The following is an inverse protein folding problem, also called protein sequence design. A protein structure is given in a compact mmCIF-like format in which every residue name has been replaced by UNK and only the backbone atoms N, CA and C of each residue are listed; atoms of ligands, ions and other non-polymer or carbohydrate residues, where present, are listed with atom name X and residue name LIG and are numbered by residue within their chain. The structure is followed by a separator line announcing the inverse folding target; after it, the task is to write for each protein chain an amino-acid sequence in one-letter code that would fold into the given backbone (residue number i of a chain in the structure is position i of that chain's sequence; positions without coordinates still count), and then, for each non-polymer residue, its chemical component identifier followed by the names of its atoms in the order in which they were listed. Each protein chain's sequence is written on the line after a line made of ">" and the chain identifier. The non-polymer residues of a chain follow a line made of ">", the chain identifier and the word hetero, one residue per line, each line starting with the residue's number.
data_IF_864376977904
#
_entry.id   IF_864376977904
#
_cell.length_a   1.000
_cell.length_b   1.000
_cell.length_c   1.000
_cell.angle_alpha   90.00
_cell.angle_beta   90.00
_cell.angle_gamma   90.00
#
_symmetry.space_group_name_H-M   'P 1'
#
loop_
_entity.id
_entity.type
_entity.pdbx_description
1 polymer ?
#
# COMPACT_ATOMS: atom_id res chain seq x y z
N UNK A 1 -14.53 9.70 21.53
CA UNK A 1 -13.32 9.63 20.62
C UNK A 1 -13.15 9.75 19.28
N UNK A 2 -11.95 10.00 19.34
CA UNK A 2 -11.08 10.78 18.04
C UNK A 2 -10.83 9.81 16.94
N UNK A 3 -11.84 9.77 15.34
CA UNK A 3 -11.19 9.03 14.44
C UNK A 3 -9.96 9.92 13.47
N UNK A 4 -8.89 8.93 13.59
CA UNK A 4 -7.52 9.48 12.83
C UNK A 4 -7.95 9.82 10.95
N UNK A 5 -8.97 10.33 10.68
CA UNK A 5 -9.38 10.43 9.32
C UNK A 5 -7.87 11.18 8.83
N UNK A 6 -7.34 10.24 7.66
CA UNK A 6 -6.24 10.89 6.99
C UNK A 6 -4.82 10.99 7.67
N UNK A 7 -4.69 10.63 9.10
CA UNK A 7 -3.85 10.57 10.14
C UNK A 7 -2.81 9.40 9.74
N UNK A 8 -1.62 9.60 9.24
CA UNK A 8 -0.88 8.19 9.14
C UNK A 8 0.16 8.19 10.27
N UNK A 9 0.42 8.85 11.35
CA UNK A 9 1.65 9.20 11.94
C UNK A 9 1.25 8.56 13.30
N UNK A 10 1.67 7.48 13.72
CA UNK A 10 1.42 6.35 14.51
C UNK A 10 1.64 6.81 16.10
N UNK A 11 2.77 8.28 16.07
CA UNK A 11 3.05 8.78 17.56
C UNK A 11 2.00 9.50 17.48
N UNK A 12 1.69 10.62 16.73
CA UNK A 12 0.38 11.52 16.91
C UNK A 12 -0.84 10.68 17.10
N UNK A 13 -1.38 9.93 16.49
CA UNK A 13 -2.27 8.79 17.18
C UNK A 13 -2.40 8.35 18.75
N UNK A 14 -1.37 7.78 18.89
CA UNK A 14 -1.21 7.31 20.13
C UNK A 14 -1.03 8.34 21.04
N UNK A 15 -0.33 9.64 21.08
CA UNK A 15 -0.14 10.57 22.11
C UNK A 15 -1.75 11.33 22.23
N UNK A 16 -1.98 11.53 21.47
CA UNK A 16 -3.48 12.23 21.22
C UNK A 16 -4.79 11.22 21.39
N UNK A 17 -4.45 10.31 21.53
CA UNK A 17 -5.22 9.50 22.43
C UNK A 17 -6.53 9.21 20.59
N UNK A 18 -6.25 9.05 19.73
CA UNK A 18 -7.20 8.95 18.32
C UNK A 18 -7.42 7.33 18.54
N UNK A 19 -8.18 6.71 17.94
CA UNK A 19 -8.66 5.27 17.91
C UNK A 19 -7.89 5.01 16.73
N UNK A 20 -7.19 3.82 17.11
CA UNK A 20 -6.33 2.62 16.85
C UNK A 20 -6.45 1.13 16.98
N UNK A 21 -6.49 0.68 15.88
CA UNK A 21 -6.67 -1.04 16.43
C UNK A 21 -5.04 -1.64 15.89
N UNK A 22 -4.96 -2.10 17.17
CA UNK A 22 -3.30 -2.55 17.69
C UNK A 22 -3.07 -3.80 16.38
N UNK A 23 -2.21 -3.28 16.01
CA UNK A 23 -0.82 -4.55 15.10
C UNK A 23 -0.08 -4.74 15.19
N UNK A 24 0.49 -4.33 16.61
CA UNK A 24 1.53 -4.73 17.35
C UNK A 24 2.33 -6.34 17.74
N UNK A 25 0.90 -6.86 17.91
CA UNK A 25 1.26 -8.35 17.90
C UNK A 25 1.38 -8.99 16.56
N UNK A 26 1.83 -8.80 15.44
CA UNK A 26 2.44 -9.10 14.01
C UNK A 26 3.63 -8.97 13.94
N UNK A 27 3.97 -8.01 14.67
CA UNK A 27 5.67 -7.45 14.84
C UNK A 27 6.24 -8.85 15.15
N UNK A 28 6.60 -9.57 15.77
CA UNK A 28 7.03 -11.21 15.69
C UNK A 28 6.97 -11.90 14.05
N UNK A 29 5.76 -11.64 13.67
CA UNK A 29 5.45 -12.42 12.72
C UNK A 29 6.17 -11.91 11.29
N UNK A 30 6.30 -10.25 11.12
CA UNK A 30 7.30 -9.34 10.67
C UNK A 30 8.54 -9.86 10.53
N UNK A 31 9.10 -10.45 11.96
CA UNK A 31 10.48 -10.54 12.38
C UNK A 31 10.73 -11.77 11.62
N UNK A 32 9.79 -12.68 11.34
CA UNK A 32 10.61 -14.24 10.79
C UNK A 32 11.30 -13.60 9.18
N UNK A 33 10.89 -12.78 8.55
CA UNK A 33 11.28 -12.62 6.96
C UNK A 33 12.47 -10.98 7.40
N UNK A 34 13.40 -11.03 6.40
CA UNK A 34 14.58 -9.60 6.44
C UNK A 34 14.24 -8.68 5.57
N UNK A 35 13.60 -9.21 4.57
CA UNK A 35 13.54 -7.90 3.32
C UNK A 35 12.27 -8.88 2.83
N UNK A 36 11.28 -7.59 2.94
CA UNK A 36 9.55 -7.33 3.08
C UNK A 36 8.98 -7.05 1.73
N UNK A 37 8.17 -7.38 0.67
CA UNK A 37 7.15 -6.70 0.22
C UNK A 37 5.97 -6.99 0.72
N UNK A 38 5.27 -5.81 0.62
CA UNK A 38 3.80 -6.36 1.03
C UNK A 38 2.65 -5.04 0.47
N UNK A 39 1.88 -5.45 -0.08
CA UNK A 39 1.39 -4.52 -1.11
C UNK A 39 -0.18 -4.62 -0.47
N UNK A 40 -1.11 -3.54 -0.63
CA UNK A 40 -2.40 -3.27 -0.26
C UNK A 40 -3.10 -2.16 -1.07
N UNK A 41 -3.62 -2.29 -1.68
CA UNK A 41 -4.74 -0.77 -1.93
C UNK A 41 -4.45 0.24 -1.65
N UNK A 42 -4.59 1.41 -2.43
CA UNK A 42 -4.55 2.37 -1.94
C UNK A 42 -5.29 2.67 -0.34
N UNK A 43 -4.91 3.55 0.79
CA UNK A 43 -6.02 3.71 1.94
C UNK A 43 -6.05 2.75 2.98
N UNK A 44 -5.52 1.68 3.05
CA UNK A 44 -5.52 0.07 3.28
C UNK A 44 -4.46 0.52 4.71
N UNK A 45 -3.69 1.92 5.42
CA UNK A 45 -3.01 2.37 6.10
C UNK A 45 -1.64 1.89 6.05
N UNK A 46 -1.19 1.52 4.87
CA UNK A 46 0.35 0.90 4.87
C UNK A 46 1.20 1.94 5.64
N UNK A 47 1.50 3.32 5.37
CA UNK A 47 1.94 4.65 5.76
C UNK A 47 2.13 4.39 7.53
N UNK A 48 0.79 4.34 8.33
CA UNK A 48 0.29 4.14 9.18
C UNK A 48 1.27 2.64 10.17
N UNK A 49 1.62 1.61 9.36
CA UNK A 49 1.95 0.57 9.62
C UNK A 49 3.60 0.59 9.41
N UNK A 50 3.88 1.52 8.27
CA UNK A 50 5.64 1.72 8.46
C UNK A 50 5.76 2.85 9.34
N UNK A 51 4.95 3.78 10.41
CA UNK A 51 4.72 4.72 10.75
C UNK A 51 5.14 3.84 12.03
N UNK A 52 4.54 2.83 12.27
CA UNK A 52 4.32 2.18 13.97
C UNK A 52 5.94 1.20 13.65
N UNK A 53 6.52 1.06 12.64
CA UNK A 53 7.28 -0.23 12.64
C UNK A 53 8.38 0.75 12.90
N UNK A 54 8.66 2.23 12.72
CA UNK A 54 9.62 3.04 12.60
C UNK A 54 10.15 3.50 14.02
N UNK A 55 8.68 3.80 14.83
CA UNK A 55 8.40 3.97 16.32
C UNK A 55 9.14 2.69 16.86
N UNK A 56 8.55 1.79 16.67
CA UNK A 56 9.17 0.42 17.79
C UNK A 56 10.40 -0.19 17.11
N UNK A 57 10.94 -0.01 15.71
CA UNK A 57 12.34 -0.24 16.12
C UNK A 57 13.94 0.25 16.08
N UNK A 58 13.55 1.71 16.07
CA UNK A 58 14.09 3.55 16.13
C UNK A 58 14.37 3.22 18.01
N UNK A 59 15.95 3.46 17.54
CA UNK A 59 17.06 3.40 18.66
C UNK A 59 16.48 4.89 19.64
N UNK A 60 16.85 5.53 18.63
CA UNK A 60 16.37 6.73 19.84
C UNK A 60 14.84 7.03 20.21
N UNK A 61 14.28 5.86 20.17
CA UNK A 61 12.65 6.34 20.63
C UNK A 61 12.96 4.77 21.91
N UNK A 62 13.97 4.69 22.06
CA UNK A 62 13.95 4.02 23.13
C UNK A 62 13.27 4.37 24.53
N UNK A 63 13.55 5.52 24.76
CA UNK A 63 12.81 6.56 25.80
C UNK A 63 10.94 6.51 26.01
N UNK A 64 10.71 6.74 25.02
CA UNK A 64 9.26 6.55 24.50
C UNK A 64 8.82 5.63 24.66
N UNK A 65 9.34 4.17 24.36
CA UNK A 65 8.81 3.11 24.20
C UNK A 65 7.77 2.60 25.03
N UNK A 66 7.71 3.05 26.72
CA UNK A 66 6.52 2.81 27.30
C UNK A 66 5.12 3.74 27.04
N UNK A 67 5.52 4.66 26.75
CA UNK A 67 4.54 5.76 26.56
C UNK A 67 3.71 5.48 25.07
N UNK A 68 4.86 4.87 24.14
CA UNK A 68 4.25 4.95 23.05
C UNK A 68 3.57 3.20 22.40
N UNK A 69 4.16 2.29 23.20
CA UNK A 69 3.57 0.86 23.09
C UNK A 69 2.93 0.01 23.99
N UNK A 70 3.28 0.59 25.45
CA UNK A 70 3.08 0.50 26.82
C UNK A 70 1.29 0.08 27.30
N UNK A 71 1.02 0.32 26.27
CA UNK A 71 -0.91 -0.10 26.67
C UNK A 71 -1.05 -1.06 25.64
N UNK A 72 0.00 -2.02 24.42
CA UNK A 72 -0.15 -2.38 23.26
C UNK A 72 -0.02 -3.38 23.37
N UNK A 73 -0.17 -4.65 22.36
CA UNK A 73 -0.23 -6.32 22.43
C UNK A 73 1.25 -6.16 22.73
N UNK A 74 2.58 -5.81 21.77
CA UNK A 74 3.58 -5.99 22.00
C UNK A 74 4.53 -5.51 23.22
N UNK A 75 3.58 -4.63 24.13
CA UNK A 75 4.52 -4.53 25.40
C UNK A 75 4.53 -5.72 26.59
N UNK A 76 3.13 -6.93 26.31
CA UNK A 76 3.37 -7.79 26.83
C UNK A 76 4.81 -8.30 26.88
N UNK A 77 5.02 -9.22 25.50
CA UNK A 77 6.50 -9.50 24.97
C UNK A 77 7.34 -8.44 24.21
N UNK A 78 8.07 -7.71 24.37
CA UNK A 78 8.89 -6.79 22.98
C UNK A 78 9.89 -7.81 22.94
N UNK A 79 9.64 -7.69 21.31
CA UNK A 79 11.27 -8.18 20.69
C UNK A 79 12.18 -8.06 20.89
N UNK A 80 13.27 -9.40 20.92
CA UNK A 80 15.06 -8.34 20.77
C UNK A 80 15.36 -7.51 20.19
N UNK A 81 13.90 -7.34 18.82
CA UNK A 81 14.71 -6.06 17.74
C UNK A 81 14.12 -5.16 18.29
N UNK A 82 13.48 -4.92 19.66
CA UNK A 82 12.79 -3.28 20.11
C UNK A 82 13.79 -2.87 20.42
N UNK A 83 13.85 -1.19 19.65
CA UNK A 83 15.14 0.05 19.56
C UNK A 83 16.00 -0.52 19.27
N UNK A 84 16.68 -1.04 18.40
CA UNK A 84 17.88 -1.78 17.70
C UNK A 84 18.21 -0.77 16.61
N UNK A 85 17.70 -0.50 15.47
CA UNK A 85 17.86 -0.34 14.25
C UNK A 85 17.94 1.17 14.61
N UNK A 86 19.15 1.98 13.71
CA UNK A 86 18.73 3.20 13.14
C UNK A 86 17.27 3.31 11.81
N UNK A 87 16.48 3.86 11.79
CA UNK A 87 15.32 3.75 11.02
C UNK A 87 15.64 4.75 9.92
N UNK A 88 15.64 4.33 8.56
CA UNK A 88 15.72 5.01 7.29
C UNK A 88 14.46 4.76 6.12
N UNK A 89 13.51 6.13 6.30
CA UNK A 89 12.54 6.00 5.34
C UNK A 89 12.54 6.71 4.26
N UNK A 90 12.22 6.39 3.46
CA UNK A 90 11.90 6.41 1.63
C UNK A 90 10.13 6.57 1.26
N UNK A 91 10.10 7.53 1.24
CA UNK A 91 8.70 7.60 0.53
C UNK A 91 8.66 7.88 -1.37
N UNK A 92 8.15 7.41 -2.11
CA UNK A 92 7.92 7.83 -3.43
C UNK A 92 7.47 8.29 -4.20
N UNK A 93 6.30 8.87 -3.01
CA UNK A 93 4.99 9.48 -3.24
C UNK A 93 5.81 11.05 -3.44
N UNK A 94 6.70 11.20 -3.00
CA UNK A 94 7.58 12.33 -2.73
C UNK A 94 8.20 12.88 -3.77
N UNK A 95 8.18 12.43 -4.79
CA UNK A 95 9.36 11.95 -5.92
C UNK A 95 8.08 12.42 -7.21
N UNK A 96 8.34 14.00 -8.50
CA UNK A 96 7.94 14.00 -9.00
C UNK A 96 8.05 13.32 -10.36
N UNK A 97 7.15 12.75 -11.09
CA UNK A 97 7.25 11.39 -12.31
C UNK A 97 7.77 12.34 -13.05
N UNK A 98 7.06 13.85 -13.36
CA UNK A 98 6.84 14.47 -14.71
C UNK A 98 8.28 14.82 -15.18
N UNK A 99 8.32 15.15 -16.38
CA UNK A 99 8.93 15.31 -17.05
C UNK A 99 10.23 14.85 -18.15
N UNK A 100 11.44 14.79 -18.40
CA UNK A 100 12.78 14.45 -18.64
C UNK A 100 13.05 13.19 -18.12
N UNK A 101 13.48 12.41 -18.94
CA UNK A 101 14.36 10.99 -18.04
C UNK A 101 15.51 11.48 -17.13
N UNK A 102 15.96 12.74 -17.55
CA UNK A 102 16.95 13.21 -16.87
C UNK A 102 15.83 14.00 -15.63
N UNK A 103 14.92 15.08 -15.75
CA UNK A 103 14.92 14.87 -14.44
C UNK A 103 13.89 14.29 -13.55
N UNK A 104 13.52 13.44 -14.04
CA UNK A 104 13.40 12.82 -12.64
C UNK A 104 14.22 11.72 -12.55
N UNK A 105 15.15 11.48 -13.01
CA UNK A 105 16.63 10.76 -12.62
C UNK A 105 16.77 12.15 -11.20
N UNK A 106 17.15 13.25 -11.53
CA UNK A 106 17.84 14.14 -10.69
C UNK A 106 16.50 14.21 -9.62
N UNK A 107 15.40 14.21 -9.75
CA UNK A 107 14.23 14.20 -8.58
C UNK A 107 14.59 12.72 -7.79
N UNK A 108 14.15 11.87 -8.14
CA UNK A 108 14.76 10.45 -7.42
C UNK A 108 16.07 10.95 -6.57
N UNK A 109 17.34 11.26 -7.14
CA UNK A 109 18.50 11.61 -6.89
C UNK A 109 18.65 12.43 -5.55
N UNK A 110 17.33 13.60 -5.42
CA UNK A 110 17.22 15.25 -4.68
C UNK A 110 16.70 14.11 -3.48
N UNK A 111 15.54 13.73 -3.57
CA UNK A 111 14.46 13.19 -2.60
C UNK A 111 15.45 11.46 -1.46
N UNK A 112 16.07 10.80 -2.43
CA UNK A 112 17.24 9.39 -1.34
C UNK A 112 18.32 10.69 -0.87
N UNK A 113 19.02 11.85 -1.32
CA UNK A 113 19.89 12.49 -0.44
C UNK A 113 19.24 13.46 0.47
N UNK A 114 18.06 14.10 0.14
CA UNK A 114 17.18 14.30 1.07
C UNK A 114 16.63 13.32 2.84
N UNK A 115 16.55 12.46 2.25
CA UNK A 115 16.10 11.51 3.02
C UNK A 115 17.49 10.56 3.89
N UNK A 116 18.79 10.76 3.54
CA UNK A 116 20.11 10.41 3.71
C UNK A 116 20.40 11.91 4.75
N UNK A 117 20.09 13.12 4.37
CA UNK A 117 20.51 14.63 5.29
C UNK A 117 19.65 14.27 6.35
N UNK A 118 18.29 14.20 6.36
CA UNK A 118 17.12 13.82 7.33
C UNK A 118 17.84 12.88 8.25
N UNK A 119 18.30 11.77 7.88
CA UNK A 119 18.54 10.83 8.89
C UNK A 119 19.85 11.09 9.49
N UNK A 120 21.24 11.95 9.10
CA UNK A 120 22.42 12.52 9.44
C UNK A 120 22.28 13.12 10.83
N UNK A 121 20.89 14.11 10.25
CA UNK A 121 20.48 15.27 11.39
C UNK A 121 19.79 14.75 12.49
N UNK A 122 19.20 13.96 11.98
CA UNK A 122 18.10 13.04 13.32
C UNK A 122 18.90 12.57 13.99
N UNK A 123 20.18 11.41 13.55
CA UNK A 123 21.03 10.44 14.44
C UNK A 123 22.18 10.84 14.80
N UNK A 124 22.53 12.50 15.02
CA UNK A 124 23.44 13.25 14.86
C UNK A 124 24.43 12.78 16.44
N UNK A 125 23.83 12.41 17.49
CA UNK A 125 23.53 12.18 18.88
C UNK A 125 24.27 10.68 18.72
N UNK A 126 24.33 9.82 17.80
CA UNK A 126 24.31 7.96 18.27
C UNK A 126 26.01 8.07 17.26
N UNK A 127 26.85 8.93 16.69
CA UNK A 127 28.62 8.85 16.39
C UNK A 127 28.56 8.31 15.19
N UNK A 128 27.45 8.76 14.53
CA UNK A 128 27.55 8.36 13.05
C UNK A 128 28.43 9.72 12.39
N UNK A 129 29.82 9.37 11.62
CA UNK A 129 30.96 10.30 11.35
C UNK A 129 30.01 11.13 9.88
N UNK A 130 30.47 12.24 9.59
CA UNK A 130 29.97 12.16 8.17
C UNK A 130 29.73 11.70 7.48
N UNK A 131 28.75 11.95 6.58
CA UNK A 131 28.39 11.50 5.30
C UNK A 131 28.61 12.12 4.34
N UNK A 132 29.46 12.19 3.08
CA UNK A 132 29.44 12.60 1.83
C UNK A 132 28.16 12.45 1.24
N UNK A 133 27.23 13.67 0.76
CA UNK A 133 26.48 13.95 0.01
C UNK A 133 26.60 14.24 -1.55
N UNK A 134 26.63 13.61 -2.39
CA UNK A 134 26.83 13.89 -4.18
C UNK A 134 25.48 14.21 -4.25
N UNK A 135 25.01 15.80 -4.55
CA UNK A 135 23.89 16.12 -5.41
C UNK A 135 23.47 15.23 -6.68
N UNK A 136 24.39 15.22 -7.41
CA UNK A 136 24.15 14.32 -8.70
C UNK A 136 23.85 13.07 -8.67
N UNK A 137 24.58 12.20 -7.68
CA UNK A 137 24.81 10.49 -7.16
C UNK A 137 24.27 10.66 -5.96
N UNK A 138 23.13 10.23 -5.89
CA UNK A 138 22.29 9.61 -5.00
C UNK A 138 23.18 8.04 -4.29
N UNK A 139 23.72 7.31 -5.46
CA UNK A 139 24.52 5.89 -5.09
C UNK A 139 25.47 6.76 -4.04
N UNK A 140 26.29 7.34 -4.85
CA UNK A 140 27.63 7.80 -3.90
C UNK A 140 27.22 8.03 -2.79
N UNK A 141 26.18 8.50 -2.47
CA UNK A 141 25.95 9.18 -0.76
C UNK A 141 25.21 8.09 -0.14
N UNK A 142 24.23 7.33 -0.73
CA UNK A 142 24.07 5.95 -0.04
C UNK A 142 25.35 4.89 0.31
N UNK A 143 26.44 5.07 -0.56
CA UNK A 143 27.71 4.25 0.03
C UNK A 143 28.64 5.05 1.03
N UNK A 144 28.93 6.10 0.81
CA UNK A 144 29.20 7.23 1.89
C UNK A 144 27.79 6.86 3.34
N UNK A 145 27.08 6.98 3.38
CA UNK A 145 26.06 6.58 4.37
C UNK A 145 26.81 4.76 5.26
N UNK A 146 25.95 4.04 4.01
CA UNK A 146 26.52 2.68 4.63
C UNK A 146 28.05 2.48 5.07
N UNK A 147 29.29 3.31 4.63
CA UNK A 147 30.32 3.49 5.06
C UNK A 147 30.41 4.25 6.64
N UNK A 148 29.66 5.22 6.73
CA UNK A 148 29.66 5.78 7.89
C UNK A 148 28.51 4.73 9.04
N UNK A 149 27.54 4.15 8.73
CA UNK A 149 27.06 3.60 9.64
C UNK A 149 27.59 2.27 9.79
N UNK A 150 28.57 1.42 9.17
CA UNK A 150 29.41 0.36 9.66
C UNK A 150 30.03 0.95 10.91
N UNK A 151 30.74 2.16 11.10
CA UNK A 151 31.68 2.15 12.32
C UNK A 151 30.26 2.48 14.22
N UNK A 152 29.49 2.61 13.85
CA UNK A 152 28.31 2.97 14.87
C UNK A 152 28.05 1.71 15.58
N UNK A 153 27.84 0.21 15.10
CA UNK A 153 27.15 -0.68 15.85
C UNK A 153 25.79 -1.00 15.53
N UNK A 154 25.12 -0.40 14.53
CA UNK A 154 23.86 -0.25 14.74
C UNK A 154 23.26 -0.33 13.35
N UNK A 155 22.63 -1.27 13.24
CA UNK A 155 22.08 -1.58 11.85
C UNK A 155 21.14 -0.62 11.27
N UNK A 156 20.75 -0.25 10.02
CA UNK A 156 19.98 0.00 9.46
C UNK A 156 18.65 -1.16 9.22
N UNK A 157 17.22 -0.37 9.67
CA UNK A 157 16.05 -0.65 8.95
C UNK A 157 15.89 0.02 8.35
N UNK A 158 15.75 -0.33 6.75
CA UNK A 158 15.17 0.47 5.69
C UNK A 158 13.78 0.54 5.24
N UNK A 159 12.85 1.20 5.35
CA UNK A 159 11.31 1.87 5.60
C UNK A 159 11.29 2.04 3.93
N UNK A 160 10.55 1.64 3.02
CA UNK A 160 10.07 2.25 1.80
C UNK A 160 8.62 2.06 2.03
N UNK A 161 8.01 3.69 0.93
CA UNK A 161 6.53 3.44 0.98
C UNK A 161 6.53 3.94 -0.66
N UNK A 162 4.97 3.00 -0.71
CA UNK A 162 4.65 3.80 -2.47
C UNK A 162 5.56 3.50 -2.97
N UNK A 163 6.95 2.47 -3.35
CA UNK A 163 7.73 2.00 -4.32
C UNK A 163 6.93 2.33 -5.69
N UNK A 164 6.06 1.79 -5.84
CA UNK A 164 5.42 1.96 -7.41
C UNK A 164 4.77 3.00 -7.66
N UNK A 165 5.13 3.82 -7.05
CA UNK A 165 4.63 5.15 -6.89
C UNK A 165 4.75 5.75 -8.91
N UNK A 166 6.15 5.82 -9.28
CA UNK A 166 6.87 6.21 -10.27
C UNK A 166 6.15 5.10 -11.42
N UNK A 167 5.91 3.95 -11.66
CA UNK A 167 5.20 3.27 -12.11
C UNK A 167 3.94 3.70 -12.61
N UNK A 168 3.30 3.63 -11.78
CA UNK A 168 1.79 4.30 -11.48
C UNK A 168 1.13 5.26 -12.24
N UNK A 169 2.19 6.44 -12.06
CA UNK A 169 2.11 7.74 -12.85
C UNK A 169 2.09 7.53 -14.14
N UNK A 170 3.42 6.63 -14.55
CA UNK A 170 4.15 6.49 -16.15
C UNK A 170 3.01 5.89 -16.94
N UNK A 171 2.29 4.52 -16.25
CA UNK A 171 1.25 4.31 -17.17
C UNK A 171 -0.21 5.08 -17.16
N UNK A 172 -0.45 5.80 -15.84
CA UNK A 172 -1.90 6.59 -16.03
C UNK A 172 -1.57 7.87 -17.67
N UNK A 173 -0.31 8.42 -17.47
CA UNK A 173 -0.03 9.15 -18.77
C UNK A 173 0.07 8.64 -20.09
N UNK A 174 -0.57 7.55 -20.66
CA UNK A 174 -0.91 6.89 -21.66
C UNK A 174 0.27 7.94 -23.18
N UNK A 175 0.83 8.77 -22.94
CA UNK A 175 1.95 9.27 -24.29
C UNK A 175 3.24 8.08 -24.17
N UNK A 176 3.22 8.18 -25.26
CA UNK A 176 4.32 7.21 -26.16
C UNK A 176 4.99 7.55 -25.48
N UNK A 177 5.73 8.89 -25.00
CA UNK A 177 6.93 9.64 -24.44
C UNK A 177 7.24 9.21 -23.29
N UNK A 178 5.90 9.01 -22.15
CA UNK A 178 6.04 8.11 -21.41
C UNK A 178 6.11 6.39 -20.85
N UNK A 179 6.34 6.12 -21.97
CA UNK A 179 6.44 4.78 -21.92
C UNK A 179 8.24 4.59 -21.91
N UNK A 180 8.84 5.20 -23.13
CA UNK A 180 9.94 5.35 -23.41
C UNK A 180 11.01 5.72 -21.92
N UNK A 181 10.47 7.03 -20.91
CA UNK A 181 10.74 7.29 -20.11
C UNK A 181 10.85 6.34 -18.75
N UNK A 182 9.67 5.55 -18.86
CA UNK A 182 9.64 4.46 -17.69
C UNK A 182 10.41 3.19 -17.98
N UNK A 183 10.83 2.86 -19.21
CA UNK A 183 12.09 1.70 -19.52
C UNK A 183 13.07 2.29 -19.33
N UNK A 184 13.69 3.51 -19.35
CA UNK A 184 14.79 4.13 -19.22
C UNK A 184 14.87 4.35 -17.65
N UNK A 185 14.21 4.31 -17.02
CA UNK A 185 14.04 4.66 -15.17
C UNK A 185 14.46 3.17 -15.14
N UNK A 186 14.09 2.40 -15.15
CA UNK A 186 13.83 0.57 -14.64
C UNK A 186 14.41 -0.46 -15.88
N UNK A 187 14.49 -0.09 -16.84
CA UNK A 187 15.97 -1.22 -17.51
C UNK A 187 17.35 -1.28 -17.82
N UNK A 188 17.86 -1.84 -18.26
CA UNK A 188 19.46 -1.75 -17.65
C UNK A 188 20.02 -1.32 -16.84
N UNK A 189 20.91 -0.14 -17.06
CA UNK A 189 21.08 0.66 -16.06
C UNK A 189 20.41 1.80 -15.10
N UNK A 190 18.88 1.54 -15.77
CA UNK A 190 18.18 2.60 -14.77
C UNK A 190 18.18 2.98 -13.65
N UNK A 191 17.92 4.35 -13.12
CA UNK A 191 18.44 5.00 -12.00
C UNK A 191 17.33 3.95 -10.56
N UNK A 192 16.28 3.76 -11.11
CA UNK A 192 15.53 3.16 -10.18
C UNK A 192 15.96 1.76 -9.64
N UNK A 193 16.31 0.88 -10.80
CA UNK A 193 17.31 -0.63 -11.18
C UNK A 193 18.48 -0.31 -10.41
N UNK A 194 19.01 1.05 -10.36
CA UNK A 194 20.65 1.05 -9.98
C UNK A 194 20.78 1.23 -8.31
N UNK A 195 19.21 1.73 -7.61
CA UNK A 195 19.34 1.98 -6.44
C UNK A 195 18.79 1.02 -6.12
N UNK A 196 18.20 0.55 -6.03
CA UNK A 196 17.61 -0.93 -5.27
C UNK A 196 18.65 -2.43 -5.91
N UNK A 197 20.18 -2.40 -6.62
CA UNK A 197 21.36 -2.74 -6.74
C UNK A 197 21.71 -2.42 -5.68
N UNK A 198 21.90 -1.41 -5.08
CA UNK A 198 23.32 -0.65 -4.05
C UNK A 198 22.45 -1.06 -2.72
N UNK A 199 20.86 -1.55 -2.83
CA UNK A 199 20.57 -1.59 -1.18
C UNK A 199 20.80 -2.99 -1.80
N UNK A 200 20.57 -3.75 -2.19
CA UNK A 200 20.79 -5.64 -2.08
C UNK A 200 21.80 -5.43 -2.15
N UNK A 201 23.09 -5.06 -2.93
CA UNK A 201 24.65 -5.07 -2.24
C UNK A 201 24.82 -4.94 -0.79
N UNK A 202 24.11 -3.90 -0.06
CA UNK A 202 24.75 -3.22 1.33
C UNK A 202 24.33 -4.74 2.32
N UNK A 203 22.87 -5.62 2.14
CA UNK A 203 22.65 -6.27 2.72
C UNK A 203 23.47 -7.32 3.22
N UNK A 204 24.70 -7.80 2.13
CA UNK A 204 25.71 -8.69 2.84
C UNK A 204 26.43 -8.32 3.67
N UNK A 205 26.33 -7.06 3.69
CA UNK A 205 27.78 -6.73 4.41
C UNK A 205 26.10 -6.04 5.97
N UNK A 206 25.68 -6.63 6.01
CA UNK A 206 24.67 -6.29 7.52
C UNK A 206 24.71 -4.96 7.90
N UNK A 207 24.53 -3.70 6.77
CA UNK A 207 24.62 -2.79 6.94
C UNK A 207 22.51 -2.25 6.82
N UNK A 208 22.23 -2.63 5.79
CA UNK A 208 20.47 -3.06 5.95
C UNK A 208 20.85 -4.02 6.05
N UNK A 209 20.15 -4.47 7.57
CA UNK A 209 19.65 -5.54 8.13
C UNK A 209 18.45 -6.31 7.81
N UNK A 210 17.32 -5.27 7.84
CA UNK A 210 15.92 -5.41 7.42
C UNK A 210 15.60 -4.41 6.36
N UNK A 211 14.57 -5.01 5.67
CA UNK A 211 14.04 -3.85 4.55
C UNK A 211 12.02 -4.00 4.60
N UNK A 212 12.02 -3.07 4.95
CA UNK A 212 10.25 -3.53 4.44
C UNK A 212 9.95 -2.40 3.02
N UNK A 213 9.19 -3.09 2.61
CA UNK A 213 8.70 -2.00 1.35
C UNK A 213 6.94 -2.31 1.01
N UNK A 214 6.51 -1.27 1.07
CA UNK A 214 4.77 -1.47 0.72
C UNK A 214 4.53 -0.70 -0.64
N UNK A 215 4.04 -0.88 -1.09
CA UNK A 215 2.99 -0.49 -2.01
C UNK A 215 1.62 -0.76 -2.70
N UNK A 216 1.13 -0.70 -3.74
CA UNK A 216 -0.20 -1.24 -4.38
C UNK A 216 0.09 -2.21 -4.97
N UNK A 217 1.12 -2.42 -6.55
CA UNK A 217 1.21 -3.23 -6.92
C UNK A 217 2.80 -3.84 -7.53
N UNK A 218 2.95 -5.25 -8.03
CA UNK A 218 4.44 -5.80 -8.23
C UNK A 218 5.03 -5.16 -9.33
N UNK A 219 4.24 -4.33 -10.13
CA UNK A 219 4.76 -3.75 -11.33
C UNK A 219 6.30 -3.33 -11.65
N UNK A 220 6.56 -2.66 -10.86
CA UNK A 220 7.90 -1.83 -10.55
C UNK A 220 8.84 -2.97 -10.21
N UNK A 221 8.65 -3.89 -9.13
CA UNK A 221 9.24 -4.93 -8.77
C UNK A 221 9.44 -6.41 -9.27
N UNK A 222 8.96 -6.45 -10.53
CA UNK A 222 8.85 -7.47 -11.33
C UNK A 222 9.79 -6.66 -12.71
N UNK A 223 9.76 -5.91 -12.92
CA UNK A 223 10.95 -5.21 -14.11
C UNK A 223 12.60 -4.84 -13.34
N UNK A 224 12.26 -4.60 -12.31
CA UNK A 224 14.06 -4.67 -11.38
C UNK A 224 14.24 -5.67 -10.72
N UNK A 225 13.86 -6.74 -11.24
CA UNK A 225 13.95 -7.84 -10.54
C UNK A 225 15.36 -8.94 -10.39
N UNK A 226 16.07 -8.44 -11.41
CA UNK A 226 17.39 -8.87 -11.73
C UNK A 226 18.67 -7.87 -10.69
N UNK A 227 17.53 -6.76 -10.45
CA UNK A 227 18.41 -5.48 -9.72
C UNK A 227 18.10 -6.31 -7.52
N UNK A 228 16.74 -6.55 -7.54
CA UNK A 228 16.43 -7.12 -6.31
C UNK A 228 15.46 -7.86 -5.80
N UNK A 229 16.19 -9.48 -6.21
CA UNK A 229 15.78 -10.28 -6.06
C UNK A 229 15.95 -11.06 -4.45
N UNK A 230 16.07 -10.37 -3.92
CA UNK A 230 16.04 -10.93 -2.16
C UNK A 230 14.73 -10.75 -1.39
N UNK A 231 14.00 -10.04 -2.14
CA UNK A 231 12.62 -9.43 -1.49
C UNK A 231 11.37 -10.51 -1.02
N UNK A 232 11.09 -11.36 0.17
CA UNK A 232 9.83 -11.89 0.19
C UNK A 232 8.89 -11.51 0.23
N UNK A 233 7.41 -12.02 -0.80
CA UNK A 233 6.30 -11.58 -0.66
C UNK A 233 5.73 -12.06 0.13
N UNK A 234 5.12 -11.37 1.41
CA UNK A 234 4.30 -11.61 1.80
C UNK A 234 2.51 -11.27 1.61
N UNK A 235 2.31 -10.57 0.67
CA UNK A 235 1.03 -9.73 0.54
C UNK A 235 -0.08 -10.77 0.30
N UNK A 236 -0.08 -12.15 -0.38
CA UNK A 236 -0.48 -13.21 -0.03
C UNK A 236 -0.44 -13.85 0.66
N UNK A 237 0.26 -13.81 1.50
CA UNK A 237 0.49 -14.55 2.88
C UNK A 237 -0.91 -14.59 3.97
N UNK A 238 -1.60 -15.84 4.49
CA UNK A 238 -2.67 -16.08 4.79
C UNK A 238 -2.77 -14.99 6.48
N UNK A 239 -1.46 -15.56 6.73
CA UNK A 239 -0.73 -14.68 8.25
C UNK A 239 -0.89 -13.05 8.25
N UNK A 240 -0.68 -12.60 7.43
CA UNK A 240 -1.04 -11.21 6.98
C UNK A 240 -1.98 -10.33 6.21
N UNK A 241 -3.25 -11.24 5.87
CA UNK A 241 -4.40 -10.56 5.35
C UNK A 241 -4.76 -9.63 6.34
N UNK A 242 -4.71 -9.83 7.59
CA UNK A 242 -5.28 -8.57 8.41
C UNK A 242 -4.38 -7.51 9.08
N UNK A 243 -2.90 -7.20 8.45
CA UNK A 243 -2.08 -6.70 9.05
C UNK A 243 -2.76 -5.42 8.77
N UNK A 244 -3.48 -5.20 7.86
CA UNK A 244 -4.07 -3.58 7.47
C UNK A 244 -5.29 -4.27 6.77
N UNK A 245 -6.48 -3.20 7.49
CA UNK A 245 -7.97 -3.48 7.59
C UNK A 245 -8.19 -3.55 8.09
N UNK A 246 -9.75 -3.27 8.64
CA UNK A 246 -10.29 -3.79 10.05
C UNK A 246 -11.04 -5.30 10.03
N UNK A 247 -10.93 -6.10 11.12
CA UNK A 247 -11.45 -7.16 10.75
C UNK A 247 -13.39 -7.06 11.37
N UNK A 248 -13.80 -8.18 10.93
CA UNK A 248 -15.40 -7.48 11.20
C UNK A 248 -15.80 -7.63 13.25
N UNK A 249 -14.68 -8.33 13.82
CA UNK A 249 -14.97 -8.53 15.56
C UNK A 249 -14.75 -6.75 15.98
N UNK A 250 -13.84 -6.27 15.23
CA UNK A 250 -13.10 -4.75 15.16
C UNK A 250 -14.18 -3.33 15.46
N UNK A 251 -14.38 -3.86 13.62
CA UNK A 251 -16.05 -3.04 13.36
C UNK A 251 -17.30 -3.06 14.08
N UNK A 252 -17.40 -3.97 14.84
CA UNK A 252 -18.39 -4.73 15.48
C UNK A 252 -18.29 -3.86 16.82
N UNK A 253 -17.21 -4.27 17.95
CA UNK A 253 -16.72 -3.51 18.92
C UNK A 253 -16.91 -1.63 19.11
N UNK A 254 -16.22 -1.65 17.92
CA UNK A 254 -16.37 0.12 17.78
C UNK A 254 -17.38 0.62 17.45
N UNK A 255 -18.11 0.13 16.58
CA UNK A 255 -19.97 0.35 16.28
C UNK A 255 -20.65 0.04 17.74
N UNK A 256 -20.25 -0.79 18.82
CA UNK A 256 -21.21 -1.24 19.97
C UNK A 256 -20.44 -0.09 21.04
N UNK A 257 -19.04 0.38 21.09
CA UNK A 257 -18.76 1.58 21.84
C UNK A 257 -19.42 3.09 21.18
N UNK A 258 -19.60 3.28 20.17
CA UNK A 258 -19.99 4.46 19.42
C UNK A 258 -21.57 4.22 19.85
N UNK A 259 -22.37 3.37 19.78
CA UNK A 259 -24.16 3.39 20.25
C UNK A 259 -23.89 3.16 21.91
N UNK A 260 -23.42 2.84 22.52
CA UNK A 260 -22.83 3.22 23.84
C UNK A 260 -23.16 4.58 24.41
N UNK A 261 -22.30 5.34 23.71
CA UNK A 261 -21.82 6.68 23.88
C UNK A 261 -22.83 7.69 23.16
N UNK A 262 -23.70 7.25 22.41
CA UNK A 262 -24.99 7.46 21.98
C UNK A 262 -26.36 7.17 22.25
N UNK A 263 -26.15 6.50 23.06
CA UNK A 263 -27.39 5.44 23.42
C UNK A 263 -28.58 4.93 23.28
N UNK A 264 -27.91 4.12 21.87
CA UNK A 264 -28.52 3.43 21.00
C UNK A 264 -28.82 2.19 21.54
N UNK A 265 -30.15 1.80 20.90
CA UNK A 265 -30.44 0.27 21.34
C UNK A 265 -29.93 -0.71 20.31
N UNK A 266 -29.67 -2.03 20.98
CA UNK A 266 -29.01 -3.12 20.36
C UNK A 266 -29.87 -3.17 18.47
N UNK A 267 -30.60 -2.87 18.01
CA UNK A 267 -31.08 -3.21 16.98
C UNK A 267 -30.56 -2.01 16.19
N UNK A 268 -30.21 -1.16 16.33
CA UNK A 268 -29.38 0.17 15.87
C UNK A 268 -27.60 -0.52 15.96
N UNK A 269 -27.35 -1.07 16.48
CA UNK A 269 -25.77 -1.63 16.44
C UNK A 269 -25.65 -2.72 15.00
N UNK A 270 -26.85 -3.33 15.04
CA UNK A 270 -26.82 -4.89 13.86
C UNK A 270 -27.03 -4.41 12.84
N UNK A 271 -27.66 -2.96 12.48
CA UNK A 271 -28.49 -2.59 11.40
C UNK A 271 -26.60 -1.58 11.20
N UNK A 272 -25.91 -0.96 11.57
CA UNK A 272 -25.06 -0.04 11.51
C UNK A 272 -23.74 -1.35 10.83
N UNK A 273 -23.45 -2.81 11.50
CA UNK A 273 -22.66 -3.54 11.47
C UNK A 273 -23.50 -4.25 10.19
N UNK A 274 -24.57 -4.37 9.89
CA UNK A 274 -25.03 -4.92 8.46
C UNK A 274 -25.21 -4.12 7.40
N UNK A 275 -25.08 -2.40 7.64
CA UNK A 275 -24.68 -1.43 6.61
C UNK A 275 -22.69 -1.67 6.24
N UNK A 276 -22.32 -1.49 7.41
CA UNK A 276 -20.59 -1.57 7.41
C UNK A 276 -20.42 -2.84 6.78
N UNK A 277 -20.64 -4.11 6.73
CA UNK A 277 -20.69 -5.12 5.69
C UNK A 277 -20.92 -4.70 4.69
N UNK A 278 -22.04 -4.45 3.85
CA UNK A 278 -22.61 -4.44 2.91
C UNK A 278 -21.94 -3.56 1.72
N UNK A 279 -20.98 -2.17 2.87
CA UNK A 279 -20.34 -0.73 1.70
C UNK A 279 -19.03 -1.07 1.78
N UNK A 280 -18.50 -1.68 2.88
CA UNK A 280 -17.01 -1.63 3.22
C UNK A 280 -16.27 -2.89 3.11
N UNK A 281 -16.99 -3.93 3.44
CA UNK A 281 -16.68 -5.41 3.83
C UNK A 281 -16.15 -5.74 2.36
N UNK A 282 -15.15 -7.14 2.71
CA UNK A 282 -15.26 -7.96 1.18
C UNK A 282 -13.63 -8.46 0.43
N UNK A 283 -12.46 -7.48 1.24
CA UNK A 283 -11.70 -7.75 1.00
C UNK A 283 -10.78 -9.13 1.30
N UNK A 284 -10.25 -9.63 0.32
CA UNK A 284 -9.48 -10.39 0.81
C UNK A 284 -8.24 -10.76 0.32
N UNK A 285 -6.50 -11.03 0.95
CA UNK A 285 -5.75 -10.71 0.62
C UNK A 285 -4.91 -12.01 0.66
N UNK A 286 -5.31 -13.44 0.75
CA UNK A 286 -4.82 -14.44 1.03
C UNK A 286 -6.25 -16.14 0.00
N UNK A 287 -5.39 -16.69 -0.11
CA UNK A 287 -6.22 -17.81 -0.66
C UNK A 287 -7.07 -18.57 0.66
N UNK A 288 -7.76 -19.50 0.37
CA UNK A 288 -8.81 -19.75 1.81
C UNK A 288 -8.78 -19.38 3.03
N UNK A 289 -9.39 -17.73 2.41
CA UNK A 289 -9.33 -17.08 3.79
C UNK A 289 -11.29 -17.09 3.91
N UNK A 290 -12.09 -16.92 5.18
CA UNK A 290 -13.37 -17.08 5.69
C UNK A 290 -13.74 -15.56 5.73
N UNK A 291 -12.11 -14.48 6.70
CA UNK A 291 -12.17 -13.40 7.25
C UNK A 291 -11.98 -12.53 6.44
N UNK A 292 -13.11 -11.86 5.90
CA UNK A 292 -12.81 -10.37 4.92
C UNK A 292 -12.12 -9.24 5.80
N UNK A 293 -11.38 -8.17 5.31
CA UNK A 293 -11.50 -7.46 5.85
C UNK A 293 -12.10 -5.86 5.10
N UNK A 294 -11.95 -5.01 6.09
CA UNK A 294 -12.70 -3.54 6.06
C UNK A 294 -12.00 -2.14 5.34
N UNK A 295 -12.04 -1.57 4.55
CA UNK A 295 -11.24 -0.21 3.68
C UNK A 295 -10.89 0.28 5.10
N UNK A 296 -9.71 0.62 5.41
CA UNK A 296 -9.89 1.61 6.76
C UNK A 296 -10.32 3.00 6.49
N UNK A 297 -10.00 3.75 5.55
CA UNK A 297 -10.80 4.66 5.47
C UNK A 297 -11.90 5.45 5.42
N UNK A 298 -13.04 3.84 4.78
CA UNK A 298 -13.88 4.23 4.48
C UNK A 298 -14.84 3.64 5.65
N UNK A 299 -14.21 3.03 6.89
CA UNK A 299 -14.62 2.28 8.28
C UNK A 299 -14.68 4.02 8.91
N UNK A 300 -13.30 4.26 8.93
CA UNK A 300 -12.99 5.76 9.75
C UNK A 300 -13.92 6.93 9.73
N UNK A 301 -14.37 6.73 8.13
CA UNK A 301 -15.25 7.94 7.62
C UNK A 301 -16.36 7.80 8.50
N UNK A 302 -17.50 6.32 8.56
CA UNK A 302 -18.37 5.77 9.07
C UNK A 302 -18.40 6.02 10.35
N UNK A 303 -17.65 5.94 11.08
CA UNK A 303 -17.27 6.06 12.37
C UNK A 303 -17.13 7.37 12.87
N UNK A 304 -16.35 8.23 12.66
CA UNK A 304 -16.83 9.56 12.23
C UNK A 304 -17.95 10.24 12.36
N UNK A 305 -18.51 10.11 11.07
CA UNK A 305 -20.44 10.44 11.33
C UNK A 305 -21.20 9.85 12.15
N UNK A 306 -21.14 8.35 12.29
CA UNK A 306 -21.66 8.03 13.08
C UNK A 306 -21.60 8.19 14.62
N UNK A 307 -20.29 8.19 15.05
CA UNK A 307 -20.09 8.99 16.55
C UNK A 307 -20.94 10.60 16.68
N UNK A 308 -20.48 10.97 15.70
CA UNK A 308 -20.92 12.97 15.70
C UNK A 308 -22.72 13.00 15.84
N UNK A 309 -23.63 12.10 14.82
CA UNK A 309 -24.43 12.62 14.45
C UNK A 309 -25.65 11.46 15.45
N UNK A 310 -24.75 10.17 15.59
CA UNK A 310 -25.51 9.36 16.32
C UNK A 310 -26.73 8.60 15.53
N UNK A 311 -26.28 8.53 14.08
CA UNK A 311 -27.00 8.10 12.54
C UNK A 311 -25.67 7.78 11.88
N UNK A 312 -25.96 7.13 11.08
CA UNK A 312 -24.85 6.72 10.15
C UNK A 312 -25.44 7.75 8.86
N UNK A 313 -24.25 7.87 8.01
CA UNK A 313 -24.15 8.50 7.28
C UNK A 313 -25.36 8.81 5.73
N UNK A 314 -25.52 9.60 5.57
CA UNK A 314 -26.71 9.53 4.11
C UNK A 314 -25.99 8.94 3.05
N UNK A 315 -24.96 9.48 3.02
CA UNK A 315 -24.10 9.41 2.12
C UNK A 315 -23.24 8.00 2.05
N UNK A 316 -22.72 6.49 1.68
CA UNK A 316 -21.78 5.97 2.04
C UNK A 316 -20.99 6.10 1.24
N UNK A 317 -20.74 6.76 0.40
CA UNK A 317 -19.29 7.12 -0.78
C UNK A 317 -19.05 8.37 0.37
N UNK A 318 -17.65 8.20 0.58
CA UNK A 318 -16.76 9.52 0.76
C UNK A 318 -16.45 10.25 -0.70
N UNK A 319 -16.66 11.50 -0.30
CA UNK A 319 -16.37 12.48 -1.48
C UNK A 319 -14.81 12.62 -2.05
N UNK A 320 -14.28 11.53 -1.60
CA UNK A 320 -12.51 11.14 -1.52
C UNK A 320 -12.28 10.06 -2.13
N UNK A 321 -13.11 9.39 -2.75
CA UNK A 321 -12.58 8.01 -2.84
C UNK A 321 -11.80 7.90 -3.85
N UNK A 322 -10.52 7.58 -3.37
CA UNK A 322 -8.90 6.89 -3.99
C UNK A 322 -9.47 5.70 -4.70
N UNK A 323 -11.00 6.13 -6.03
CA UNK A 323 -10.64 5.50 -7.22
C UNK A 323 -9.58 5.94 -7.78
N UNK A 324 -8.49 5.04 -8.49
CA UNK A 324 -7.65 5.50 -9.46
C UNK A 324 -7.90 5.55 -10.39
N UNK A 325 -9.18 6.45 -10.76
CA UNK A 325 -9.90 6.99 -12.10
C UNK A 325 -9.03 6.41 -13.28
N UNK A 326 -7.88 7.02 -13.28
CA UNK A 326 -7.07 6.73 -14.20
C UNK A 326 -6.43 5.63 -14.69
N UNK A 327 -6.28 4.33 -13.94
CA UNK A 327 -6.30 3.05 -13.88
C UNK A 327 -7.19 2.18 -14.14
N UNK A 328 -8.53 2.61 -13.54
CA UNK A 328 -9.94 2.28 -14.44
C UNK A 328 -10.09 2.39 -15.90
N UNK A 329 -9.76 4.23 -16.28
CA UNK A 329 -9.68 4.16 -17.76
C UNK A 329 -8.59 3.53 -18.45
N UNK A 330 -7.32 3.04 -18.18
CA UNK A 330 -6.39 2.58 -18.41
C UNK A 330 -7.48 1.01 -18.98
N UNK A 331 -7.56 0.31 -18.14
CA UNK A 331 -8.23 -1.20 -18.29
C UNK A 331 -9.60 -0.82 -18.77
N UNK A 332 -10.49 0.10 -19.22
CA UNK A 332 -11.60 0.29 -19.82
C UNK A 332 -11.82 0.69 -21.46
N UNK A 333 -10.02 1.38 -21.43
CA UNK A 333 -9.66 1.81 -23.07
C UNK A 333 -9.36 0.22 -23.39
N UNK A 334 -9.20 -1.16 -23.16
CA UNK A 334 -9.61 -2.17 -23.35
C UNK A 334 -10.40 -2.89 -23.85
N UNK A 335 -10.66 -3.39 -25.03
CA UNK A 335 -12.14 -3.67 -25.61
C UNK A 335 -12.33 -5.13 -24.62
N UNK A 336 -11.78 -5.83 -24.06
CA UNK A 336 -11.52 -7.40 -23.25
C UNK A 336 -11.91 -6.45 -21.92
N UNK A 337 -11.39 -5.66 -21.28
CA UNK A 337 -11.39 -4.93 -20.14
C UNK A 337 -12.61 -4.59 -20.07
N UNK A 338 -13.00 -3.73 -20.64
CA UNK A 338 -14.74 -3.02 -21.13
C UNK A 338 -15.68 -4.32 -20.42
N UNK A 339 -15.38 -5.24 -21.43
CA UNK A 339 -16.40 -6.31 -21.34
C UNK A 339 -16.61 -7.23 -20.16
N UNK A 340 -15.29 -7.57 -19.90
CA UNK A 340 -15.22 -8.16 -18.02
C UNK A 340 -15.55 -7.07 -17.21
N UNK A 341 -15.21 -5.88 -17.20
CA UNK A 341 -15.93 -4.72 -16.37
C UNK A 341 -17.25 -4.61 -16.41
N UNK A 342 -18.39 -4.75 -17.40
CA UNK A 342 -19.50 -4.77 -17.55
C UNK A 342 -20.25 -5.85 -17.18
N UNK A 343 -19.92 -7.07 -16.94
CA UNK A 343 -19.81 -8.70 -17.04
C UNK A 343 -20.04 -8.65 -15.10
N UNK A 344 -19.04 -7.91 -14.82
CA UNK A 344 -18.73 -8.13 -13.39
C UNK A 344 -19.78 -7.22 -12.49
N UNK A 345 -19.91 -6.08 -13.30
CA UNK A 345 -20.96 -4.90 -12.64
C UNK A 345 -22.66 -5.17 -12.85
N UNK A 346 -22.79 -6.02 -13.64
CA UNK A 346 -24.44 -6.18 -13.79
C UNK A 346 -24.75 -7.04 -13.41
N UNK A 347 -23.97 -8.46 -13.30
CA UNK A 347 -24.54 -9.52 -12.93
C UNK A 347 -24.20 -10.37 -11.33
N UNK A 348 -23.18 -9.36 -10.48
CA UNK A 348 -22.68 -9.54 -9.31
C UNK A 348 -21.81 -11.13 -9.92
N UNK A 349 -21.40 -11.23 -10.51
CA UNK A 349 -20.34 -12.21 -11.70
C UNK A 349 -18.85 -12.33 -10.81
N UNK A 350 -18.26 -13.66 -11.36
CA UNK A 350 -16.79 -13.78 -10.61
C UNK A 350 -15.98 -14.20 -12.15
N UNK A 351 -14.89 -13.29 -11.88
CA UNK A 351 -14.14 -14.04 -12.76
C UNK A 351 -12.60 -15.19 -12.46
N UNK A 352 -12.70 -15.99 -13.71
CA UNK A 352 -11.67 -17.13 -12.82
C UNK A 352 -10.27 -16.81 -13.80
N UNK A 353 -9.46 -16.90 -13.01
CA UNK A 353 -8.16 -16.69 -13.62
C UNK A 353 -7.37 -18.16 -12.58
N UNK A 354 -6.09 -18.68 -13.36
CA UNK A 354 -5.31 -19.75 -12.96
C UNK A 354 -4.77 -19.17 -11.45
N UNK A 355 -4.43 -17.97 -11.62
CA UNK A 355 -3.39 -17.18 -10.46
C UNK A 355 -3.23 -15.84 -10.30
N UNK A 356 -3.36 -15.26 -9.02
CA UNK A 356 -2.72 -13.85 -9.44
C UNK A 356 -1.42 -13.60 -9.82
N UNK A 357 -0.70 -13.31 -10.78
CA UNK A 357 0.53 -12.65 -11.35
C UNK A 357 0.80 -12.22 -10.72
N UNK A 358 2.47 -12.44 -9.70
CA UNK A 358 3.08 -11.22 -9.53
C UNK A 358 4.07 -10.72 -10.40
N UNK A 359 4.28 -11.25 -11.63
CA UNK A 359 5.06 -10.90 -12.80
C UNK A 359 4.24 -9.59 -13.37
N UNK A 360 4.64 -8.95 -12.77
CA UNK A 360 3.70 -7.66 -13.94
C UNK A 360 4.96 -6.49 -14.79
N UNK A 361 5.85 -6.68 -15.12
CA UNK A 361 6.28 -5.83 -16.06
C UNK A 361 5.62 -5.22 -16.92
N UNK A 362 6.19 -3.84 -16.66
CA UNK A 362 5.45 -2.93 -18.17
C UNK A 362 5.35 -3.29 -19.37
N UNK A 363 6.77 -3.86 -20.15
CA UNK A 363 7.04 -4.71 -21.48
C UNK A 363 5.54 -5.53 -21.57
N UNK A 364 5.21 -6.58 -20.57
CA UNK A 364 4.27 -7.36 -20.60
C UNK A 364 2.86 -6.72 -20.67
N UNK A 365 2.58 -5.63 -20.09
CA UNK A 365 1.46 -4.51 -20.30
C UNK A 365 1.17 -3.82 -21.73
N UNK A 366 1.97 -3.35 -22.04
CA UNK A 366 2.65 -2.38 -22.97
C UNK A 366 2.11 -3.12 -24.08
N UNK A 367 2.63 -4.98 -24.89
CA UNK A 367 2.54 -5.31 -25.34
C UNK A 367 0.98 -5.90 -25.49
N UNK A 368 0.37 -5.97 -26.96
CA UNK A 368 -1.00 -6.68 -27.15
C UNK A 368 -1.37 -8.26 -27.04
N UNK A 369 -0.56 -9.15 -26.26
CA UNK A 369 -0.59 -10.55 -26.38
C UNK A 369 -0.53 -10.17 -24.65
N UNK A 370 -0.32 -9.64 -24.03
CA UNK A 370 -0.03 -9.53 -22.54
C UNK A 370 -1.62 -9.14 -21.92
N UNK A 371 -2.46 -8.98 -22.77
CA UNK A 371 -3.99 -8.02 -22.17
C UNK A 371 -4.87 -9.35 -22.24
N UNK A 372 -4.49 -10.48 -21.21
CA UNK A 372 -5.47 -11.26 -21.16
C UNK A 372 -6.99 -11.09 -20.09
N UNK A 373 -7.46 -11.97 -20.06
CA UNK A 373 -8.27 -11.55 -19.03
C UNK A 373 -8.01 -11.85 -17.79
N UNK A 374 -6.53 -12.58 -17.05
CA UNK A 374 -5.89 -12.99 -15.79
C UNK A 374 -5.15 -12.00 -15.87
N UNK A 375 -4.14 -11.39 -16.81
CA UNK A 375 -3.69 -10.20 -16.43
C UNK A 375 -4.15 -9.31 -15.98
N UNK A 376 -5.63 -9.00 -16.20
CA UNK A 376 -6.37 -7.65 -16.47
C UNK A 376 -7.28 -8.11 -14.87
N UNK A 377 -7.43 -8.94 -14.34
CA UNK A 377 -8.07 -9.30 -13.42
C UNK A 377 -7.31 -9.52 -12.20
N UNK A 378 -5.69 -9.64 -11.84
CA UNK A 378 -4.96 -9.51 -11.22
C UNK A 378 -4.42 -8.33 -10.98
N UNK A 379 -4.19 -7.36 -12.15
CA UNK A 379 -3.96 -5.66 -11.84
C UNK A 379 -5.49 -4.98 -11.22
N UNK A 380 -6.74 -5.53 -11.31
CA UNK A 380 -7.76 -4.95 -10.61
C UNK A 380 -7.75 -5.22 -9.70
N UNK A 381 -6.98 -6.42 -9.23
CA UNK A 381 -6.94 -7.17 -7.73
C UNK A 381 -6.18 -6.12 -6.83
N UNK A 382 -4.45 -5.77 -7.55
CA UNK A 382 -4.01 -5.12 -6.59
C UNK A 382 -4.39 -3.76 -6.20
N UNK A 383 -5.37 -2.75 -7.17
CA UNK A 383 -5.50 -2.11 -7.02
C UNK A 383 -6.60 -1.89 -6.26
N UNK A 384 -7.66 -2.91 -6.27
CA UNK A 384 -8.56 -3.54 -4.87
C UNK A 384 -9.89 -3.34 -5.56
N UNK A 385 -10.02 -3.24 -6.81
CA UNK A 385 -11.67 -2.97 -7.32
C UNK A 385 -12.06 -4.52 -7.51
N UNK A 386 -11.03 -5.79 -7.39
CA UNK A 386 -11.60 -7.04 -7.40
C UNK A 386 -11.04 -7.62 -6.06
N UNK A 387 -11.44 -8.66 -5.51
CA UNK A 387 -11.08 -9.39 -4.01
C UNK A 387 -11.04 -10.52 -4.53
N UNK A 388 -10.67 -11.19 -3.47
CA UNK A 388 -10.53 -13.25 -3.54
C UNK A 388 -12.28 -13.06 -3.21
N UNK A 389 -12.52 -14.13 -3.84
CA UNK A 389 -14.04 -14.36 -3.60
C UNK A 389 -14.01 -16.12 -3.24
N UNK A 390 -12.59 -16.62 -3.12
CA UNK A 390 -12.61 -18.13 -3.17
C UNK A 390 -11.47 -19.18 -4.56
N UNK A 391 -12.00 -20.40 -4.57
CA UNK A 391 -11.38 -21.18 -5.20
C UNK A 391 -12.39 -22.03 -6.21
N UNK A 392 -12.07 -22.13 -7.36
CA UNK A 392 -13.08 -23.27 -8.29
C UNK A 392 -12.76 -24.79 -8.07
N UNK A 393 -13.72 -25.52 -7.99
CA UNK A 393 -12.91 -27.46 -7.79
C UNK A 393 -11.75 -27.40 -8.58
N UNK A 394 -11.15 -26.79 -9.68
CA UNK A 394 -10.13 -27.26 -9.99
C UNK A 394 -9.01 -26.43 -10.31
N UNK A 395 -9.62 -25.55 -9.27
CA UNK A 395 -8.31 -24.94 -8.47
C UNK A 395 -7.80 -23.71 -8.81
N UNK A 396 -8.43 -22.83 -9.74
CA UNK A 396 -8.63 -21.72 -10.34
C UNK A 396 -8.97 -20.86 -9.32
N UNK A 397 -8.69 -19.48 -9.10
CA UNK A 397 -9.06 -18.44 -8.03
C UNK A 397 -10.48 -17.76 -9.08
N UNK A 398 -11.19 -17.40 -8.37
CA UNK A 398 -12.52 -16.70 -8.36
C UNK A 398 -12.68 -15.31 -7.86
N UNK A 399 -12.45 -14.26 -8.60
CA UNK A 399 -12.28 -12.53 -8.28
C UNK A 399 -13.71 -12.28 -8.50
N UNK A 400 -14.10 -11.26 -7.48
CA UNK A 400 -15.37 -10.15 -7.97
C UNK A 400 -15.11 -8.83 -6.93
N UNK A 401 -16.35 -8.01 -7.23
CA UNK A 401 -16.23 -6.83 -6.61
C UNK A 401 -16.13 -6.79 -5.34
N UNK A 402 -15.22 -6.16 -4.78
CA UNK A 402 -15.75 -6.60 -2.68
C UNK A 402 -16.63 -6.46 -2.00
N UNK A 403 -17.05 -4.80 -2.54
CA UNK A 403 -18.70 -4.07 -2.14
C UNK A 403 -19.21 -3.22 -2.79
N UNK A 404 -20.70 -2.87 -2.11
CA UNK A 404 -21.50 -1.87 -2.77
C UNK A 404 -21.23 -0.94 -3.15
N UNK A 405 -19.78 0.11 -2.69
CA UNK A 405 -18.80 0.97 -2.70
C UNK A 405 -18.15 1.32 -4.12
N UNK A 406 -17.30 -0.05 -4.47
CA UNK A 406 -16.44 -0.06 -5.47
C UNK A 406 -17.54 -0.50 -6.91
N UNK A 407 -18.42 -1.24 -6.37
CA UNK A 407 -20.08 -1.70 -7.55
C UNK A 407 -20.22 -0.28 -8.11
N UNK A 408 -21.02 0.68 -7.21
CA UNK A 408 -21.26 1.97 -7.24
C UNK A 408 -20.45 3.34 -8.40
N UNK A 409 -18.91 2.95 -7.81
CA UNK A 409 -17.63 4.07 -8.77
C UNK A 409 -18.01 3.70 -9.94
N UNK A 410 -18.03 2.28 -10.04
CA UNK A 410 -17.84 1.49 -11.44
C UNK A 410 -18.90 1.82 -12.64
N UNK A 411 -19.91 1.21 -11.90
CA UNK A 411 -21.37 2.17 -12.39
C UNK A 411 -21.46 3.35 -12.56
N UNK A 412 -20.96 3.96 -12.26
CA UNK A 412 -21.08 5.62 -12.60
C UNK A 412 -19.82 6.00 -13.68
N UNK A 413 -18.74 5.09 -13.44
CA UNK A 413 -17.50 5.77 -14.44
C UNK A 413 -18.48 5.01 -15.82
N UNK A 414 -18.67 4.08 -16.37
CA UNK A 414 -19.11 3.46 -16.96
C UNK A 414 -20.04 3.94 -17.81
N UNK A 415 -21.08 3.97 -16.86
CA UNK A 415 -22.18 4.99 -17.53
C UNK A 415 -22.23 6.46 -18.14
N UNK A 416 -21.37 7.26 -17.48
CA UNK A 416 -20.70 8.67 -17.74
C UNK A 416 -20.15 8.90 -19.14
N UNK A 417 -19.39 7.58 -19.64
CA UNK A 417 -18.37 7.51 -20.52
C UNK A 417 -19.30 7.02 -22.12
N UNK A 418 -20.49 6.26 -21.15
CA UNK A 418 -21.70 6.35 -22.47
C UNK A 418 -22.18 7.01 -22.92
N UNK A 419 -22.22 8.17 -21.92
CA UNK A 419 -23.10 9.20 -22.59
C UNK A 419 -21.62 10.04 -23.34
N UNK A 420 -20.95 9.90 -23.18
CA UNK A 420 -20.01 10.89 -23.79
C UNK A 420 -18.84 10.28 -25.22
N UNK A 421 -19.69 9.33 -25.41
CA UNK A 421 -18.36 8.51 -26.66
C UNK A 421 -19.52 9.42 -28.37
N UNK A 422 -18.82 10.26 -28.83
CA UNK A 422 -19.32 11.07 -30.15
C UNK A 422 -20.07 9.70 -31.17
N UNK A 423 -18.90 8.46 -30.59
CA UNK A 423 -19.25 7.94 -32.11
C UNK A 423 -20.16 7.06 -32.01
N UNK A 424 -21.10 7.21 -31.34
CA UNK A 424 -22.78 6.76 -31.28
C UNK A 424 -23.75 7.02 -32.49
N UNK A 425 -22.72 8.27 -33.00
CA UNK A 425 -24.39 8.82 -34.02
C UNK A 425 -23.89 8.93 -35.46
N UNK A 426 -22.83 8.05 -35.53
CA UNK A 426 -22.34 7.86 -37.38
C UNK A 426 -22.80 6.06 -37.35
N UNK A 427 -23.84 5.34 -37.15
CA UNK A 427 -24.20 4.80 -38.20
C UNK A 427 -25.62 4.62 -38.51
N UNK A 428 -26.02 4.64 -39.74
CA UNK A 428 -27.79 4.52 -39.84
C UNK A 428 -27.80 3.06 -39.72
#
# INVERSE_FOLDING_TARGET
>A
MKFPYGISDFREIVTQQYFYCDRTDRIPLIERGKYLLFLRPRRFGKSLLLSMLANYYDVAKKDEFENLFGHLAVAKNPTPNRNRYLVLGWDFSCVDPTGSVQEIKRALHNHINGCIEGFAMYYQGFGIPDIRIDPEDALYSIQSLIAAVRTTGHPIYLLIDEYDNFANEVLVGARRDKKSAYEALVFEEGPLRTLFKAVKSSTGASVFDRIFITGVSPVVMSDITSGYNIGENIYLDPDFNDLCGFTEAEITDTIQGIAEACELKTPAVEEAVGMMRTYYNGYAFARDISDFVYNPTLAIYFFKSFYRFCKYPRQMLDANPATDEAKLEYIARMIRGRQMLLDLVREDRTVEIPEISDRFGIRKMLSEGGRDVAFMAAFLYYFGILTLKGETPEGKLSLGIPNRVVQRLWAEQITDRAKGDPDRSRHP
#
